data_IF_102008305720
#
_entry.id   IF_102008305720
#
_cell.length_a   1.000
_cell.length_b   1.000
_cell.length_c   1.000
_cell.angle_alpha   90.00
_cell.angle_beta   90.00
_cell.angle_gamma   90.00
#
_symmetry.space_group_name_H-M   'P 1'
#
loop_
_entity.id
_entity.type
_entity.pdbx_description
1 polymer ?
#
# COMPACT_ATOMS: atom_id res chain seq x y z
N UNK A 1 32.08 3.61 -9.79
CA UNK A 1 31.10 3.18 -10.44
C UNK A 1 29.82 2.87 -9.56
N UNK A 2 28.62 2.97 -9.60
CA UNK A 2 27.61 2.37 -8.82
C UNK A 2 27.03 0.92 -8.47
N UNK A 3 27.02 0.55 -6.95
CA UNK A 3 26.83 -1.02 -7.30
C UNK A 3 25.03 -1.20 -8.59
N UNK A 4 25.61 -2.59 -8.69
CA UNK A 4 24.30 -3.14 -9.60
C UNK A 4 23.18 -3.06 -8.36
N UNK A 5 21.93 -2.24 -8.75
CA UNK A 5 20.95 -2.72 -7.58
C UNK A 5 19.70 -3.11 -8.59
N UNK A 6 19.01 -4.21 -7.39
CA UNK A 6 17.85 -4.84 -8.58
C UNK A 6 16.48 -3.46 -8.41
N UNK A 7 16.60 -2.90 -9.93
CA UNK A 7 15.91 -2.62 -9.83
C UNK A 7 14.32 -2.92 -10.42
N UNK A 8 13.91 -2.49 -9.03
CA UNK A 8 12.29 -3.48 -9.33
C UNK A 8 11.84 -2.91 -9.94
N UNK A 9 11.56 -4.03 -11.24
CA UNK A 9 10.14 -3.54 -12.20
C UNK A 9 9.41 -3.36 -11.72
N UNK A 10 8.43 -2.90 -12.28
CA UNK A 10 6.74 -2.95 -12.64
C UNK A 10 6.42 -4.04 -11.88
N UNK A 11 5.96 -4.20 -10.41
CA UNK A 11 5.18 -5.49 -10.15
C UNK A 11 3.93 -5.69 -10.31
N UNK A 12 3.13 -6.56 -10.18
CA UNK A 12 1.79 -6.78 -10.34
C UNK A 12 0.86 -6.35 -9.45
N UNK A 13 1.76 -5.54 -8.52
CA UNK A 13 1.01 -5.28 -7.17
C UNK A 13 -0.02 -3.78 -7.46
N UNK A 14 -0.79 -3.86 -6.54
CA UNK A 14 -1.95 -2.74 -6.68
C UNK A 14 -3.16 -2.81 -6.06
N UNK A 15 -4.17 -1.74 -6.23
CA UNK A 15 -5.50 -2.28 -5.77
C UNK A 15 -5.92 -3.46 -6.44
N UNK A 16 -6.44 -4.54 -5.64
CA UNK A 16 -7.28 -5.19 -6.32
C UNK A 16 -8.83 -4.48 -6.69
N UNK A 17 -8.88 -4.53 -8.35
CA UNK A 17 -9.73 -4.18 -9.09
C UNK A 17 -10.25 -5.76 -10.39
N UNK A 18 -11.39 -5.44 -10.41
CA UNK A 18 -12.10 -6.06 -11.21
C UNK A 18 -11.68 -5.86 -12.88
N UNK A 19 -12.46 -6.65 -13.71
CA UNK A 19 -12.48 -6.49 -15.26
C UNK A 19 -13.00 -4.63 -15.54
N UNK A 20 -13.49 -4.39 -15.01
CA UNK A 20 -14.35 -2.99 -14.94
C UNK A 20 -13.36 -1.82 -14.55
N UNK A 21 -12.23 -2.55 -13.39
CA UNK A 21 -11.26 -1.52 -12.89
C UNK A 21 -12.06 -1.11 -11.49
N UNK A 22 -13.37 -1.44 -11.07
CA UNK A 22 -13.70 -1.21 -10.16
C UNK A 22 -12.82 -1.59 -8.86
N UNK A 23 -12.48 -1.13 -7.92
CA UNK A 23 -12.45 -1.87 -6.55
C UNK A 23 -13.33 -2.30 -5.47
N UNK A 24 -12.56 -2.76 -4.28
CA UNK A 24 -13.88 -3.26 -3.32
C UNK A 24 -14.37 -2.10 -2.60
N UNK A 25 -13.82 -0.70 -2.99
CA UNK A 25 -14.64 0.09 -2.69
C UNK A 25 -15.57 1.34 -3.52
N UNK A 26 -17.20 0.88 -2.94
CA UNK A 26 -17.95 1.35 -4.09
C UNK A 26 -18.02 2.96 -4.34
N UNK A 27 -17.99 2.49 -6.33
CA UNK A 27 -17.60 4.60 -6.65
C UNK A 27 -16.18 4.81 -6.84
N UNK A 28 -15.53 3.83 -6.23
CA UNK A 28 -13.12 3.79 -6.44
C UNK A 28 -13.00 2.72 -7.53
N UNK A 29 -12.93 3.77 -8.22
CA UNK A 29 -12.00 2.91 -9.93
C UNK A 29 -10.45 2.94 -9.77
N UNK A 30 -9.48 1.90 -10.06
CA UNK A 30 -7.87 2.32 -10.41
C UNK A 30 -7.59 1.98 -11.87
N UNK A 31 -6.71 2.73 -12.50
CA UNK A 31 -6.33 2.27 -13.67
C UNK A 31 -4.56 2.96 -13.48
N UNK A 32 -3.89 1.82 -14.27
CA UNK A 32 -2.06 2.04 -14.92
C UNK A 32 -1.69 1.40 -13.11
N UNK A 33 -0.62 2.24 -13.42
CA UNK A 33 -0.01 1.60 -12.31
C UNK A 33 -0.50 1.55 -10.74
N UNK A 34 -1.45 1.92 -10.02
CA UNK A 34 -2.01 1.38 -8.92
C UNK A 34 -3.11 0.42 -8.86
N UNK A 35 -3.70 -0.22 -10.37
CA UNK A 35 -4.48 -1.02 -10.35
C UNK A 35 -3.34 -2.17 -10.18
N UNK A 36 -3.59 -3.18 -9.16
CA UNK A 36 -3.39 -4.62 -9.35
C UNK A 36 -3.73 -5.54 -10.73
N UNK A 37 -2.55 -6.42 -10.93
CA UNK A 37 -2.34 -7.20 -12.06
C UNK A 37 -2.67 -6.88 -13.45
N UNK A 38 -2.24 -5.65 -13.87
CA UNK A 38 -2.16 -4.66 -14.65
C UNK A 38 -1.16 -5.08 -16.06
N UNK A 39 -1.77 -5.46 -17.16
CA UNK A 39 -0.58 -6.41 -17.47
C UNK A 39 0.47 -5.52 -18.19
N UNK A 40 0.37 -4.28 -18.26
CA UNK A 40 1.48 -3.07 -18.81
C UNK A 40 1.03 -1.83 -17.93
N UNK A 41 2.30 -1.85 -17.42
CA UNK A 41 2.26 -0.58 -16.43
C UNK A 41 3.28 0.62 -16.93
N UNK A 42 2.78 0.85 -18.13
CA UNK A 42 3.58 2.10 -19.02
C UNK A 42 2.67 2.87 -19.50
N UNK A 43 3.05 4.23 -20.16
CA UNK A 43 1.75 4.79 -20.79
C UNK A 43 0.85 4.51 -21.42
N UNK A 44 0.73 3.60 -22.34
CA UNK A 44 0.20 2.82 -23.34
C UNK A 44 -0.89 1.93 -22.68
N UNK A 45 -0.63 1.32 -21.66
CA UNK A 45 -1.16 0.57 -20.90
C UNK A 45 -1.77 1.39 -19.72
N UNK A 46 -1.63 2.61 -19.09
CA UNK A 46 -1.87 3.40 -18.13
C UNK A 46 -3.50 4.06 -18.96
N UNK A 47 -2.74 4.65 -20.32
CA UNK A 47 -4.43 5.14 -21.39
C UNK A 47 -5.51 3.90 -21.21
N UNK A 48 -5.19 2.62 -22.00
CA UNK A 48 -6.17 2.18 -22.15
C UNK A 48 -6.79 1.44 -21.15
N UNK A 49 -6.48 1.52 -19.28
CA UNK A 49 -6.71 1.07 -18.42
C UNK A 49 -7.85 2.01 -17.55
N UNK A 50 -7.04 3.24 -18.01
CA UNK A 50 -7.70 4.81 -17.73
C UNK A 50 -9.17 4.88 -18.45
N UNK A 51 -9.12 4.42 -19.63
CA UNK A 51 -10.50 4.73 -20.59
C UNK A 51 -11.21 3.64 -19.75
N UNK A 52 -10.90 2.32 -20.02
CA UNK A 52 -11.83 1.81 -19.30
C UNK A 52 -12.56 1.64 -17.86
N UNK A 53 -11.51 2.44 -16.76
CA UNK A 53 -11.95 3.01 -15.44
C UNK A 53 -13.19 4.24 -15.83
N UNK A 54 -12.75 4.90 -16.83
CA UNK A 54 -13.47 6.39 -17.18
C UNK A 54 -14.97 5.49 -17.62
N UNK A 55 -15.08 4.75 -18.31
CA UNK A 55 -16.39 4.44 -18.83
C UNK A 55 -17.13 3.74 -18.04
N UNK A 56 -16.39 2.64 -17.13
CA UNK A 56 -16.93 1.96 -15.75
C UNK A 56 -17.57 2.75 -14.84
N UNK A 57 -16.42 3.92 -14.31
CA UNK A 57 -16.82 4.97 -13.62
C UNK A 57 -18.44 5.82 -14.32
N UNK A 58 -18.73 6.28 -15.48
CA UNK A 58 -19.84 6.99 -16.19
C UNK A 58 -21.14 5.68 -15.71
N UNK A 59 -20.94 4.68 -16.55
CA UNK A 59 -21.82 3.82 -15.91
C UNK A 59 -22.50 3.80 -14.47
N UNK A 60 -21.67 3.20 -13.41
CA UNK A 60 -21.59 3.56 -12.03
C UNK A 60 -22.43 4.72 -11.41
N UNK A 61 -22.12 5.97 -12.13
CA UNK A 61 -22.66 7.30 -11.86
C UNK A 61 -24.19 6.98 -12.10
N UNK A 62 -24.22 6.96 -13.35
CA UNK A 62 -25.66 6.89 -14.19
C UNK A 62 -26.43 5.81 -13.89
N UNK A 63 -26.35 4.63 -13.03
CA UNK A 63 -26.60 3.70 -12.32
C UNK A 63 -26.98 4.20 -10.88
N UNK A 64 -26.59 4.65 -9.99
CA UNK A 64 -26.32 4.74 -8.94
C UNK A 64 -26.60 6.51 -8.48
N UNK A 65 -26.49 7.34 -9.04
CA UNK A 65 -26.49 8.49 -8.69
C UNK A 65 -25.34 9.00 -8.19
N UNK A 66 -25.63 10.22 -7.46
CA UNK A 66 -24.60 11.21 -6.77
C UNK A 66 -25.30 11.07 -4.98
N UNK A 67 -24.09 10.52 -4.28
CA UNK A 67 -24.67 10.35 -2.98
C UNK A 67 -24.45 11.43 -2.35
N UNK A 68 -24.96 11.88 -1.07
CA UNK A 68 -24.98 12.41 -0.44
C UNK A 68 -23.64 12.86 0.64
N UNK A 69 -23.34 13.72 1.02
CA UNK A 69 -21.74 14.00 1.78
C UNK A 69 -22.53 14.05 2.95
N UNK A 70 -22.10 13.69 3.97
CA UNK A 70 -22.70 14.07 5.32
C UNK A 70 -21.50 15.19 5.70
N UNK A 71 -21.73 16.02 6.67
CA UNK A 71 -21.10 17.05 6.51
C UNK A 71 -20.46 16.42 7.84
N UNK A 72 -20.88 15.45 9.05
CA UNK A 72 -20.13 15.07 10.12
C UNK A 72 -18.65 14.94 9.77
N UNK A 73 -18.64 14.11 8.35
CA UNK A 73 -17.48 13.45 7.88
C UNK A 73 -16.11 14.49 7.65
N UNK A 74 -17.03 15.68 6.77
CA UNK A 74 -15.91 16.66 6.26
C UNK A 74 -15.54 17.48 7.93
N UNK A 75 -16.38 17.68 9.07
CA UNK A 75 -16.44 17.97 10.20
C UNK A 75 -15.10 17.42 10.85
N UNK A 76 -15.33 16.45 10.96
CA UNK A 76 -13.90 15.36 11.81
C UNK A 76 -12.42 15.77 10.82
N UNK A 77 -12.37 15.51 9.42
CA UNK A 77 -11.27 15.53 8.64
C UNK A 77 -11.08 17.50 8.97
N UNK A 78 -11.53 18.11 8.56
CA UNK A 78 -11.33 19.79 9.10
C UNK A 78 -10.63 19.95 10.22
N UNK A 79 -11.17 18.88 11.61
CA UNK A 79 -10.64 19.24 12.55
C UNK A 79 -8.86 18.26 12.34
N UNK A 80 -9.00 17.21 12.14
CA UNK A 80 -7.81 16.66 12.07
C UNK A 80 -6.65 17.49 11.64
N UNK A 81 -6.67 18.00 10.16
CA UNK A 81 -5.72 19.03 9.53
C UNK A 81 -5.73 20.28 10.63
N UNK A 82 -6.76 21.07 10.86
CA UNK A 82 -6.27 22.10 11.64
C UNK A 82 -5.69 21.66 13.02
N UNK A 83 -5.57 20.35 13.50
CA UNK A 83 -4.72 19.90 14.57
C UNK A 83 -3.31 19.84 13.93
N UNK A 84 -2.95 19.38 12.96
CA UNK A 84 -1.37 19.60 12.96
C UNK A 84 -0.92 21.23 12.36
N UNK A 85 -2.02 21.73 11.96
CA UNK A 85 -1.67 23.79 12.04
C UNK A 85 -1.51 24.25 13.44
N UNK A 86 -2.33 23.71 14.42
CA UNK A 86 -1.82 23.92 15.73
C UNK A 86 -1.04 23.56 16.88
N UNK A 87 -0.72 22.16 16.68
CA UNK A 87 0.03 21.65 17.58
C UNK A 87 1.68 22.26 17.63
N UNK A 88 2.01 23.34 18.16
CA UNK A 88 3.16 23.71 18.08
C UNK A 88 4.72 23.02 18.54
N UNK A 89 4.19 21.92 19.90
CA UNK A 89 4.96 21.10 20.59
C UNK A 89 5.15 20.16 19.87
N UNK A 90 5.42 19.60 18.34
CA UNK A 90 5.69 18.54 17.80
C UNK A 90 7.40 18.43 18.61
N UNK A 91 7.56 16.90 18.82
CA UNK A 91 8.72 16.83 19.61
C UNK A 91 9.97 16.68 18.35
N UNK A 92 9.23 15.97 17.07
CA UNK A 92 9.63 15.74 15.65
C UNK A 92 9.39 16.40 14.76
N UNK A 93 10.26 16.42 14.01
CA UNK A 93 9.78 16.83 12.56
C UNK A 93 9.22 15.55 11.57
N UNK A 94 8.54 15.51 10.11
CA UNK A 94 8.30 15.02 9.43
C UNK A 94 9.35 14.26 8.90
N UNK A 95 10.58 15.12 8.96
CA UNK A 95 12.06 14.23 8.05
C UNK A 95 12.04 13.47 8.61
N UNK A 96 12.68 13.52 10.12
CA UNK A 96 13.05 12.66 11.61
C UNK A 96 12.35 11.58 11.40
N UNK A 97 10.82 11.75 11.19
CA UNK A 97 9.99 10.52 11.28
C UNK A 97 10.19 9.55 9.79
N UNK A 98 10.34 9.48 8.76
CA UNK A 98 10.54 9.39 7.69
C UNK A 98 12.00 8.85 7.49
N UNK A 99 13.11 9.46 7.89
CA UNK A 99 14.59 8.66 8.04
C UNK A 99 14.28 7.82 8.75
N UNK A 100 13.41 7.54 10.09
CA UNK A 100 13.05 6.64 10.65
C UNK A 100 12.38 5.86 10.24
N UNK A 101 11.65 5.96 9.79
CA UNK A 101 10.47 4.80 9.04
C UNK A 101 11.81 3.97 7.74
N UNK A 102 12.17 4.86 6.78
CA UNK A 102 13.37 4.47 6.02
C UNK A 102 14.26 3.36 6.58
N UNK A 103 15.16 3.75 7.80
CA UNK A 103 15.54 3.00 8.47
C UNK A 103 15.13 1.68 8.98
N UNK A 104 14.05 1.94 9.16
CA UNK A 104 13.39 0.53 10.27
C UNK A 104 13.13 -0.33 9.01
N UNK A 105 12.89 -0.04 7.82
CA UNK A 105 12.44 -0.62 6.67
C UNK A 105 13.57 -1.71 6.09
N UNK A 106 15.42 -0.60 5.91
CA UNK A 106 16.03 -1.19 5.42
C UNK A 106 16.56 -2.29 6.56
N UNK A 107 16.57 -2.08 7.50
CA UNK A 107 17.60 -2.68 8.77
C UNK A 107 16.73 -4.34 9.09
N UNK A 108 15.11 -4.30 8.92
CA UNK A 108 14.44 -5.66 9.45
C UNK A 108 13.15 -6.02 8.09
N UNK A 109 13.30 -5.39 7.09
CA UNK A 109 12.01 -5.49 6.59
C UNK A 109 12.58 -6.32 5.17
N UNK A 110 14.19 -6.68 5.11
CA UNK A 110 14.30 -6.75 3.77
C UNK A 110 14.94 -5.94 3.11
N UNK A 111 15.52 -4.61 2.96
CA UNK A 111 16.27 -3.75 2.10
C UNK A 111 18.02 -3.73 2.22
N UNK A 112 18.32 -3.08 1.71
CA UNK A 112 20.09 -3.14 1.01
C UNK A 112 20.85 -3.43 2.07
N UNK A 113 20.42 -2.62 3.16
CA UNK A 113 21.60 -3.08 4.89
C UNK A 113 21.61 -4.72 4.63
N UNK A 114 20.39 -5.80 4.71
CA UNK A 114 20.44 -6.72 4.71
C UNK A 114 20.39 -7.70 3.58
N UNK A 115 21.15 -7.09 2.55
CA UNK A 115 20.70 -7.40 1.09
C UNK A 115 19.76 -8.62 0.51
N UNK A 116 18.41 -7.72 1.27
CA UNK A 116 17.11 -8.09 0.81
C UNK A 116 16.91 -8.98 1.54
N UNK A 117 16.90 -9.73 2.43
CA UNK A 117 17.01 -10.49 3.44
C UNK A 117 16.73 -10.36 4.55
N UNK A 118 15.00 -11.20 4.52
CA UNK A 118 14.22 -11.02 6.22
C UNK A 118 14.52 -11.97 6.68
N UNK A 119 13.55 -12.50 8.05
CA UNK A 119 13.05 -13.64 8.83
C UNK A 119 11.80 -13.00 9.83
N UNK A 120 11.08 -14.03 10.27
CA UNK A 120 9.75 -13.38 10.82
C UNK A 120 10.16 -12.44 11.96
N UNK A 121 11.10 -12.76 13.02
CA UNK A 121 11.74 -11.99 13.83
C UNK A 121 12.14 -11.11 13.63
N UNK A 122 12.75 -10.48 12.01
CA UNK A 122 13.07 -9.25 12.22
C UNK A 122 11.82 -8.25 11.41
N UNK A 123 10.83 -9.48 10.84
CA UNK A 123 9.70 -8.38 10.59
C UNK A 123 8.82 -7.92 11.83
N UNK A 124 8.63 -8.79 12.54
CA UNK A 124 8.20 -8.27 14.09
C UNK A 124 8.61 -7.47 14.77
N UNK A 125 9.79 -6.88 14.77
CA UNK A 125 10.97 -5.90 15.25
C UNK A 125 9.95 -4.34 13.89
N UNK A 126 10.24 -4.78 12.99
CA UNK A 126 9.50 -3.95 11.57
C UNK A 126 8.44 -3.34 11.99
N UNK A 127 7.43 -4.26 12.12
CA UNK A 127 6.05 -4.14 12.38
C UNK A 127 5.53 -3.48 13.50
N UNK A 128 6.54 -3.60 14.39
CA UNK A 128 5.98 -2.68 15.84
C UNK A 128 7.07 -1.33 16.02
N UNK A 129 7.96 -1.47 15.43
CA UNK A 129 8.62 0.21 15.41
C UNK A 129 7.63 1.05 14.35
N UNK A 130 7.07 0.66 13.34
CA UNK A 130 6.36 1.20 12.39
C UNK A 130 5.17 1.83 12.95
N UNK A 131 4.70 1.05 13.84
CA UNK A 131 3.36 0.92 14.35
C UNK A 131 3.79 2.67 15.86
N UNK A 132 4.74 2.02 16.03
CA UNK A 132 5.44 3.90 16.71
C UNK A 132 5.29 4.87 16.07
N UNK A 133 5.92 4.63 15.13
CA UNK A 133 6.14 5.71 14.15
C UNK A 133 4.64 6.58 13.80
N UNK A 134 3.64 5.21 13.05
CA UNK A 134 2.39 5.66 12.97
C UNK A 134 1.78 7.15 14.12
N UNK A 135 1.79 6.50 15.42
CA UNK A 135 1.53 7.09 16.52
C UNK A 135 2.14 8.33 16.79
N UNK A 136 3.62 8.65 16.14
CA UNK A 136 4.10 9.69 17.06
C UNK A 136 3.50 10.75 15.61
N UNK A 137 3.30 10.32 14.58
CA UNK A 137 2.90 10.98 13.27
C UNK A 137 1.84 11.68 13.45
N UNK A 138 0.90 11.37 14.69
CA UNK A 138 -0.20 12.23 14.82
C UNK A 138 0.05 13.48 15.65
N UNK A 139 0.69 13.70 16.40
CA UNK A 139 1.84 14.44 17.12
C UNK A 139 2.88 15.69 16.40
N UNK A 140 2.39 15.58 14.77
CA UNK A 140 3.13 16.12 14.20
C UNK A 140 3.01 17.73 13.85
N UNK A 141 3.70 18.74 13.67
CA UNK A 141 3.03 20.59 13.93
C UNK A 141 3.39 20.32 12.30
N UNK A 142 2.79 21.01 11.21
CA UNK A 142 2.78 21.60 9.64
C UNK A 142 2.82 23.47 9.91
N UNK A 143 4.20 23.86 9.94
CA UNK A 143 4.18 25.24 10.14
C UNK A 143 2.87 26.33 8.46
N UNK A 144 3.05 25.07 7.49
CA UNK A 144 2.31 25.66 6.38
C UNK A 144 1.54 24.68 5.47
N UNK A 145 1.07 24.53 4.73
CA UNK A 145 0.76 23.73 4.04
C UNK A 145 1.29 22.73 3.02
N UNK A 146 2.57 23.10 2.99
CA UNK A 146 3.53 22.21 2.05
C UNK A 146 4.16 21.23 3.00
N UNK A 147 4.04 20.90 4.57
CA UNK A 147 4.59 20.78 5.36
C UNK A 147 3.15 19.46 5.86
N UNK A 148 2.13 20.31 5.86
CA UNK A 148 0.84 19.12 5.80
C UNK A 148 1.02 18.25 5.25
N UNK A 149 1.61 18.89 3.65
CA UNK A 149 1.17 17.64 2.70
C UNK A 149 2.36 16.60 2.98
N UNK A 150 3.70 17.32 3.68
CA UNK A 150 4.46 15.79 3.51
C UNK A 150 4.37 15.42 5.02
N UNK A 151 3.09 15.34 6.03
CA UNK A 151 2.80 14.94 7.35
C UNK A 151 2.00 13.92 6.59
N UNK A 152 1.01 14.22 5.56
CA UNK A 152 -0.18 13.04 4.85
C UNK A 152 1.00 11.87 4.37
N UNK A 153 1.65 12.53 3.33
CA UNK A 153 3.01 11.73 2.75
C UNK A 153 3.22 10.42 3.28
N UNK A 154 3.79 11.20 4.62
CA UNK A 154 4.40 9.93 5.70
C UNK A 154 3.31 8.97 6.09
N UNK A 155 2.50 9.71 6.31
CA UNK A 155 1.76 8.81 7.21
C UNK A 155 0.87 7.73 6.20
N UNK A 156 0.70 8.16 4.72
CA UNK A 156 0.36 6.88 3.85
C UNK A 156 1.72 5.90 3.41
N UNK A 157 2.88 6.32 3.74
CA UNK A 157 3.74 5.62 3.67
C UNK A 157 4.45 4.40 4.72
N UNK A 158 3.81 5.58 6.04
CA UNK A 158 3.75 4.53 6.91
C UNK A 158 1.87 3.14 6.91
N UNK A 159 1.59 3.52 6.28
CA UNK A 159 0.35 2.48 6.33
C UNK A 159 0.58 1.33 4.95
N UNK A 160 1.77 2.06 4.15
CA UNK A 160 2.35 1.03 2.48
C UNK A 160 3.50 0.43 3.57
N UNK A 161 3.99 0.76 4.19
CA UNK A 161 5.08 -0.05 4.83
C UNK A 161 4.45 -1.24 6.11
N UNK A 162 3.45 -1.09 6.42
CA UNK A 162 3.15 -1.76 7.63
C UNK A 162 2.00 -3.18 6.59
N UNK A 163 1.50 -2.61 5.37
CA UNK A 163 1.41 -3.43 4.50
C UNK A 163 2.23 -4.66 3.77
N UNK A 164 3.20 -4.05 3.71
CA UNK A 164 4.59 -4.33 2.83
C UNK A 164 4.86 -5.69 3.72
N UNK A 165 5.16 -5.23 5.00
CA UNK A 165 5.51 -5.96 6.41
C UNK A 165 4.18 -6.82 6.53
N UNK A 166 3.09 -6.99 6.35
CA UNK A 166 2.30 -7.88 6.59
C UNK A 166 2.44 -9.03 5.06
N UNK A 167 2.41 -8.45 4.40
CA UNK A 167 2.51 -9.39 3.13
C UNK A 167 3.85 -10.10 2.96
N UNK A 168 4.99 -9.84 3.36
CA UNK A 168 6.16 -10.51 3.28
C UNK A 168 5.92 -11.82 4.93
N UNK A 169 5.14 -11.26 6.14
CA UNK A 169 4.92 -12.62 7.30
C UNK A 169 4.02 -13.46 6.66
N UNK A 170 3.06 -12.88 5.99
CA UNK A 170 2.12 -13.91 5.26
C UNK A 170 2.68 -14.83 3.90
N UNK A 171 3.06 -14.46 3.22
CA UNK A 171 3.95 -15.82 2.48
C UNK A 171 5.20 -16.09 3.01
N UNK A 172 4.96 -17.50 3.61
CA UNK A 172 5.83 -18.22 4.00
C UNK A 172 6.94 -19.16 3.05
N UNK A 173 7.26 -18.24 2.04
CA UNK A 173 8.66 -18.57 1.01
C UNK A 173 9.30 -18.05 0.56
N UNK A 174 9.94 -18.58 -0.22
CA UNK A 174 10.92 -17.39 -1.36
C UNK A 174 10.93 -17.83 -2.82
N UNK A 175 9.69 -16.61 -3.56
CA UNK A 175 9.89 -17.21 -5.12
C UNK A 175 11.08 -16.48 -5.63
N UNK A 176 11.03 -15.12 -5.18
CA UNK A 176 11.54 -14.16 -6.16
C UNK A 176 12.90 -13.90 -4.72
N UNK A 177 14.16 -14.57 -5.33
CA UNK A 177 15.60 -14.17 -4.52
C UNK A 177 15.98 -13.57 -4.83
N UNK A 178 15.90 -12.29 -6.00
CA UNK A 178 15.92 -11.20 -6.31
C UNK A 178 15.60 -10.17 -5.83
N UNK A 179 14.70 -9.97 -5.01
CA UNK A 179 13.38 -8.80 -4.50
C UNK A 179 13.36 -9.22 -3.26
N UNK A 180 13.03 -10.43 -2.68
CA UNK A 180 13.30 -10.46 -1.15
C UNK A 180 13.21 -12.30 -0.85
N UNK A 181 14.35 -12.12 0.05
CA UNK A 181 14.47 -13.89 0.61
C UNK A 181 14.37 -14.01 2.03
N UNK A 182 13.45 -14.76 2.32
CA UNK A 182 13.06 -15.55 3.38
C UNK A 182 13.73 -16.33 3.88
N UNK A 183 14.98 -15.85 4.86
CA UNK A 183 15.63 -16.71 5.55
C UNK A 183 14.72 -18.34 6.56
N UNK A 184 13.99 -18.18 6.49
CA UNK A 184 12.85 -18.93 7.58
C UNK A 184 12.50 -19.57 6.24
N UNK A 185 11.92 -19.68 5.28
CA UNK A 185 11.71 -20.20 4.38
C UNK A 185 12.02 -19.98 3.23
N UNK A 186 13.25 -20.76 2.59
CA UNK A 186 13.94 -20.07 1.61
C UNK A 186 13.27 -20.98 -0.30
N UNK A 187 12.85 -21.57 0.53
CA UNK A 187 12.05 -22.46 -0.98
C UNK A 187 10.64 -22.06 -1.32
N UNK A 188 10.31 -21.75 -2.89
CA UNK A 188 9.16 -21.94 -2.98
C UNK A 188 8.45 -23.00 -2.62
N UNK A 189 7.07 -22.45 -2.60
CA UNK A 189 5.70 -23.45 -2.41
C UNK A 189 4.68 -23.28 -3.03
N UNK A 190 4.61 -23.90 -4.30
CA UNK A 190 3.42 -23.99 -5.13
C UNK A 190 2.30 -24.22 -4.54
N UNK A 191 2.74 -25.44 -3.61
CA UNK A 191 1.20 -26.14 -2.66
C UNK A 191 0.32 -24.84 -2.09
N UNK A 192 1.18 -24.21 -1.28
CA UNK A 192 0.30 -23.26 -0.32
C UNK A 192 0.48 -21.65 -1.13
N UNK A 193 1.27 -21.51 -1.66
CA UNK A 193 1.87 -19.73 -2.14
C UNK A 193 1.68 -19.57 -3.43
N UNK A 194 1.06 -20.33 -4.15
CA UNK A 194 0.98 -20.02 -6.12
C UNK A 194 -0.96 -19.54 -5.77
N UNK A 195 -0.84 -18.16 -5.04
CA UNK A 195 -1.98 -17.97 -4.88
C UNK A 195 -1.58 -15.98 -4.50
N UNK A 196 -3.00 -15.20 -5.05
CA UNK A 196 -2.27 -13.46 -4.49
C UNK A 196 -2.60 -13.22 -3.09
N UNK A 197 -1.32 -12.63 -2.86
CA UNK A 197 -1.81 -12.09 -1.20
C UNK A 197 -2.45 -10.88 -1.38
N UNK A 198 -3.76 -10.36 -0.78
CA UNK A 198 -4.06 -9.59 -0.92
C UNK A 198 -4.17 -8.48 0.88
N UNK A 199 -4.14 -7.25 1.30
CA UNK A 199 -4.76 -7.05 1.98
C UNK A 199 -5.44 -6.15 2.33
N UNK A 200 -6.12 -5.56 3.34
CA UNK A 200 -7.38 -4.56 4.18
C UNK A 200 -6.92 -3.65 5.06
N UNK A 201 -7.21 -3.01 5.55
CA UNK A 201 -7.02 -2.33 6.56
C UNK A 201 -8.43 -2.25 7.03
N UNK A 202 -8.31 -2.83 8.16
CA UNK A 202 -9.88 -2.99 9.02
C UNK A 202 -9.69 -2.28 10.85
N UNK A 203 -10.14 -1.36 10.96
CA UNK A 203 -9.97 -0.99 12.23
C UNK A 203 -8.34 -0.95 12.92
N UNK A 204 -8.03 -0.10 11.85
CA UNK A 204 -6.51 -0.15 12.20
C UNK A 204 -5.80 -1.35 12.17
N UNK A 205 -5.97 -1.90 11.66
CA UNK A 205 -4.97 -3.72 11.16
C UNK A 205 -4.46 -3.90 10.16
N UNK A 206 -4.03 -4.46 9.05
CA UNK A 206 -3.55 -5.07 8.19
C UNK A 206 -4.53 -6.55 8.12
N UNK A 207 -4.95 -6.79 7.89
CA UNK A 207 -5.51 -8.08 7.40
C UNK A 207 -5.42 -8.61 6.09
N UNK A 208 -4.45 -9.78 5.79
CA UNK A 208 -4.24 -10.77 4.86
C UNK A 208 -5.52 -11.54 4.15
N UNK A 209 -5.19 -11.23 2.68
CA UNK A 209 -6.15 -12.24 2.31
C UNK A 209 -5.65 -13.21 1.18
N UNK A 210 -5.52 -14.71 1.11
CA UNK A 210 -5.42 -15.58 0.34
C UNK A 210 -6.22 -15.72 -0.92
N UNK A 211 -5.63 -15.38 -1.97
CA UNK A 211 -6.69 -15.57 -3.16
C UNK A 211 -6.09 -16.88 -4.17
N UNK A 212 -7.24 -17.59 -4.71
CA UNK A 212 -6.94 -18.52 -5.65
C UNK A 212 -6.32 -17.39 -6.96
N UNK A 213 -5.91 -18.50 -7.86
CA UNK A 213 -5.69 -17.44 -9.15
C UNK A 213 -6.99 -17.59 -10.17
N UNK A 214 -6.75 -16.51 -10.94
CA UNK A 214 -8.00 -16.63 -12.16
C UNK A 214 -7.50 -17.10 -12.72
N UNK A 215 -8.38 -18.46 -13.38
CA UNK A 215 -7.69 -19.52 -14.47
C UNK A 215 -7.62 -18.46 -15.64
N UNK A 216 -7.29 -18.92 -16.78
CA UNK A 216 -6.94 -17.77 -17.80
C UNK A 216 -7.96 -17.99 -18.51
N UNK A 217 -8.87 -16.63 -19.26
CA UNK A 217 -10.05 -17.13 -19.88
C UNK A 217 -11.39 -17.15 -19.32
N UNK A 218 -11.33 -16.78 -17.85
CA UNK A 218 -12.29 -16.08 -16.87
C UNK A 218 -12.17 -14.89 -16.94
N UNK A 219 -13.20 -14.16 -16.65
CA UNK A 219 -13.55 -12.60 -16.38
C UNK A 219 -13.68 -12.84 -14.47
N UNK A 220 -13.23 -11.95 -13.76
CA UNK A 220 -13.92 -11.21 -12.60
C UNK A 220 -14.41 -10.16 -12.30
N UNK A 221 -15.98 -9.94 -11.72
CA UNK A 221 -16.44 -8.38 -11.18
C UNK A 221 -15.71 -9.00 -9.79
N UNK A 222 -16.22 -7.66 -8.95
CA UNK A 222 -16.56 -7.81 -7.58
C UNK A 222 -18.12 -7.67 -7.71
N UNK A 223 -18.48 -8.48 -6.74
CA UNK A 223 -20.09 -8.84 -6.08
C UNK A 223 -20.09 -8.09 -5.24
N UNK A 224 -20.64 -6.67 -5.21
CA UNK A 224 -21.13 -5.81 -4.20
C UNK A 224 -22.05 -6.21 -3.41
#
# INVERSE_FOLDING_TARGET
GTEPYIVGGHTASGYWVDTKRATTVNGLFAGGDVAGGAPQKYVTGALAEGEIAALSAVEYVSENGISPIESSNIDSHISEVESFLTKKDSRFTTEQLEEAMQSVMDSYAGGIKTNYRFNEKQLDIADYKIKQLTELSDSLYAEDFQELMYIYELRERLTVCRSVIAHLKARKETRWHSFAENLDYPNKDDKNFNKYVNSRLENGEIKIILRDLVPGGKSYEHSN
#
